data_IF_869906013275
#
_entry.id   IF_869906013275
#
_cell.length_a   1.000
_cell.length_b   1.000
_cell.length_c   1.000
_cell.angle_alpha   90.00
_cell.angle_beta   90.00
_cell.angle_gamma   90.00
#
_symmetry.space_group_name_H-M   'P 1'
#
loop_
_entity.id
_entity.type
_entity.pdbx_description
1 polymer ?
#
# COMPACT_ATOMS: atom_id res chain seq x y z
N UNK A 1 -8.74 1.54 36.71
CA UNK A 1 -7.69 2.06 35.72
C UNK A 1 -7.00 1.75 34.82
N UNK A 2 -6.05 0.76 35.27
CA UNK A 2 -4.95 0.71 34.35
C UNK A 2 -5.74 -0.60 33.55
N UNK A 3 -6.72 -1.65 33.79
CA UNK A 3 -7.34 -2.42 32.38
C UNK A 3 -8.33 -1.80 31.80
N UNK A 4 -8.85 -0.60 31.98
CA UNK A 4 -9.44 0.47 31.11
C UNK A 4 -8.75 1.22 30.17
N UNK A 5 -7.31 1.40 30.47
CA UNK A 5 -6.20 1.50 29.95
C UNK A 5 -6.04 1.05 28.83
N UNK A 6 -5.46 -0.45 29.66
CA UNK A 6 -5.11 -1.60 28.66
C UNK A 6 -5.98 -2.09 27.10
N UNK A 7 -7.42 -2.41 27.52
CA UNK A 7 -8.18 -2.54 26.77
C UNK A 7 -8.54 -1.32 25.70
N UNK A 8 -8.72 0.43 26.02
CA UNK A 8 -7.82 1.17 25.58
C UNK A 8 -6.99 1.35 24.16
N UNK A 9 -6.00 0.96 24.83
CA UNK A 9 -4.49 0.50 24.21
C UNK A 9 -4.56 -0.18 22.86
N UNK A 10 -5.54 -1.37 23.04
CA UNK A 10 -5.96 -2.48 22.05
C UNK A 10 -6.73 -2.05 21.35
N UNK A 11 -7.51 -0.67 20.94
CA UNK A 11 -7.83 -0.29 19.50
C UNK A 11 -6.52 0.02 18.48
N UNK A 12 -7.04 -0.79 18.14
CA UNK A 12 -5.84 -0.96 16.83
C UNK A 12 -5.76 0.17 16.03
N UNK A 13 -4.77 0.84 15.68
CA UNK A 13 -4.64 1.87 15.18
C UNK A 13 -4.69 1.64 13.39
N UNK A 14 -5.89 2.15 12.86
CA UNK A 14 -5.90 1.70 10.90
C UNK A 14 -4.55 2.73 10.57
N UNK A 15 -4.18 2.75 9.43
CA UNK A 15 -3.22 3.43 8.83
C UNK A 15 -3.90 3.12 7.35
N UNK A 16 -3.46 3.61 6.28
CA UNK A 16 -3.65 3.97 5.11
C UNK A 16 -2.84 3.18 4.06
N UNK A 17 -1.41 3.11 4.52
CA UNK A 17 -0.58 1.76 3.86
C UNK A 17 -0.62 1.20 4.88
N UNK A 18 0.31 0.07 4.56
CA UNK A 18 0.64 -1.17 5.50
C UNK A 18 1.76 -0.79 6.04
N UNK A 19 1.67 -0.90 7.64
CA UNK A 19 2.91 -0.78 8.11
C UNK A 19 4.58 -1.77 8.34
N UNK A 20 4.52 -2.52 6.78
CA UNK A 20 5.61 -3.09 6.06
C UNK A 20 6.01 -1.71 5.54
N UNK A 21 4.94 -0.63 4.72
CA UNK A 21 5.87 -0.26 3.61
C UNK A 21 5.67 1.47 4.42
N UNK A 22 5.36 1.55 5.59
CA UNK A 22 5.37 2.80 6.16
C UNK A 22 7.05 3.34 6.69
N UNK A 23 8.04 2.43 5.87
CA UNK A 23 9.31 3.31 6.33
C UNK A 23 9.94 3.96 5.30
N UNK A 24 11.35 4.63 5.49
CA UNK A 24 12.04 5.30 4.60
C UNK A 24 12.02 4.58 3.11
N UNK A 25 13.04 2.95 3.76
CA UNK A 25 13.28 2.24 2.27
C UNK A 25 12.01 2.00 1.32
N UNK A 26 11.15 1.67 1.57
CA UNK A 26 9.77 1.39 1.01
C UNK A 26 9.41 2.80 0.52
N UNK A 27 9.17 4.14 1.06
CA UNK A 27 8.80 5.12 0.47
C UNK A 27 9.90 5.73 -0.75
N UNK A 28 11.22 5.92 -0.38
CA UNK A 28 12.36 6.19 -1.40
C UNK A 28 12.00 5.64 -2.52
N UNK A 29 11.98 4.20 -2.50
CA UNK A 29 12.22 2.98 -3.56
C UNK A 29 11.06 2.99 -4.29
N UNK A 30 9.72 4.00 -4.11
CA UNK A 30 8.69 3.91 -4.04
C UNK A 30 7.58 2.74 -4.65
N UNK A 31 7.93 1.28 -3.47
CA UNK A 31 7.61 -0.18 -3.68
C UNK A 31 6.91 -0.54 -2.40
N UNK A 32 5.49 -0.80 -2.39
CA UNK A 32 4.92 -1.68 -1.40
C UNK A 32 4.60 -2.64 -1.85
N UNK A 33 5.55 -3.65 -1.80
CA UNK A 33 5.52 -5.17 -1.93
C UNK A 33 6.06 -5.89 -0.77
N UNK A 34 5.18 -6.26 0.15
CA UNK A 34 5.72 -6.90 1.20
C UNK A 34 6.01 -8.12 1.01
N UNK A 35 6.77 -9.09 1.75
CA UNK A 35 6.74 -10.55 1.85
C UNK A 35 5.59 -11.03 2.41
N UNK A 36 4.69 -12.28 2.34
CA UNK A 36 3.98 -13.12 2.90
C UNK A 36 4.38 -14.29 3.79
N UNK A 37 5.89 -14.31 3.62
CA UNK A 37 6.27 -15.44 4.78
C UNK A 37 8.02 -15.00 4.61
N UNK A 38 8.62 -15.67 5.71
CA UNK A 38 10.16 -14.85 6.00
C UNK A 38 11.29 -14.98 4.62
N UNK A 39 10.75 -15.73 3.67
CA UNK A 39 11.60 -15.49 2.60
C UNK A 39 11.57 -14.01 1.76
N UNK A 40 12.32 -13.02 1.41
CA UNK A 40 12.48 -11.66 0.28
C UNK A 40 11.64 -12.10 -0.39
N UNK A 41 12.22 -13.20 -1.55
CA UNK A 41 11.62 -13.17 -2.81
C UNK A 41 9.88 -13.41 -2.63
N UNK A 42 9.61 -13.80 -1.55
CA UNK A 42 7.87 -14.01 -1.23
C UNK A 42 7.15 -12.99 -1.64
N UNK A 43 7.82 -11.89 -1.96
CA UNK A 43 6.96 -10.56 -2.43
C UNK A 43 5.67 -10.72 -2.81
N UNK A 44 4.67 -10.55 -2.78
CA UNK A 44 2.99 -10.60 -2.80
C UNK A 44 2.55 -11.84 -3.26
N UNK A 45 3.48 -12.61 -2.03
CA UNK A 45 3.23 -13.98 -2.21
C UNK A 45 3.23 -15.10 -3.96
N UNK A 46 5.06 -14.60 -4.25
CA UNK A 46 5.05 -14.63 -5.55
C UNK A 46 5.59 -16.34 -5.56
N UNK A 47 5.81 -16.76 -4.40
CA UNK A 47 6.35 -18.44 -4.70
C UNK A 47 5.40 -19.22 -4.17
N UNK A 48 3.56 -18.47 -3.79
CA UNK A 48 3.06 -19.38 -3.92
C UNK A 48 1.50 -19.12 -5.04
N UNK A 49 2.19 -18.59 -5.45
CA UNK A 49 1.75 -18.09 -6.67
C UNK A 49 0.48 -17.46 -6.69
N UNK A 50 0.66 -16.57 -5.47
CA UNK A 50 -0.71 -15.57 -5.18
C UNK A 50 -0.87 -14.30 -5.87
N UNK A 51 0.60 -13.74 -6.41
CA UNK A 51 0.53 -12.11 -6.55
C UNK A 51 1.88 -12.51 -6.84
N UNK A 52 2.42 -10.83 -7.87
CA UNK A 52 3.11 -10.10 -8.23
C UNK A 52 3.59 -8.72 -7.93
N UNK A 53 4.60 -8.28 -8.00
CA UNK A 53 4.83 -7.21 -7.18
C UNK A 53 5.34 -6.26 -9.00
N UNK A 54 3.94 -5.45 -9.00
CA UNK A 54 3.82 -4.78 -10.52
C UNK A 54 4.06 -3.47 -10.76
N UNK A 55 3.99 -2.49 -11.50
CA UNK A 55 3.74 -1.21 -11.82
C UNK A 55 1.78 -1.18 -11.55
N UNK A 56 1.83 -0.04 -10.78
CA UNK A 56 0.75 0.41 -10.38
C UNK A 56 0.03 1.30 -11.26
N UNK A 57 -0.78 1.12 -12.13
CA UNK A 57 -2.29 1.61 -13.15
C UNK A 57 -3.08 2.84 -12.56
N UNK A 58 -3.23 3.52 -12.79
CA UNK A 58 -3.60 4.58 -12.77
C UNK A 58 -4.33 5.33 -14.23
N UNK A 59 -5.29 6.22 -13.76
CA UNK A 59 -6.29 6.34 -14.86
C UNK A 59 -5.72 8.25 -14.81
N UNK A 60 -5.18 8.21 -16.54
CA UNK A 60 -4.61 8.50 -16.95
C UNK A 60 -5.56 9.85 -18.15
N UNK A 61 -6.71 9.82 -17.69
CA UNK A 61 -7.89 10.64 -18.76
C UNK A 61 -7.81 11.98 -18.00
N UNK A 62 -7.94 13.71 -18.58
CA UNK A 62 -8.42 14.35 -18.05
C UNK A 62 -9.49 14.17 -17.29
N UNK A 63 -9.31 14.98 -15.90
CA UNK A 63 -10.10 15.02 -14.66
C UNK A 63 -10.99 16.61 -15.53
N UNK A 64 -12.44 16.50 -15.23
CA UNK A 64 -13.42 17.95 -15.66
C UNK A 64 -13.58 18.27 -14.09
N UNK A 65 -14.34 19.80 -14.35
CA UNK A 65 -14.60 20.34 -13.22
C UNK A 65 -13.86 21.41 -12.50
N UNK A 66 -13.44 21.84 -11.69
CA UNK A 66 -12.90 23.10 -11.08
C UNK A 66 -11.34 22.78 -10.61
N UNK A 67 -11.27 21.60 -10.39
CA UNK A 67 -9.45 21.17 -10.30
C UNK A 67 -8.65 21.51 -11.12
N UNK A 68 -7.68 22.88 -11.07
CA UNK A 68 -6.96 23.67 -11.72
C UNK A 68 -5.53 23.22 -11.35
N UNK A 69 -5.02 22.75 -10.13
CA UNK A 69 -3.67 22.49 -9.92
C UNK A 69 -3.13 21.45 -10.55
N UNK A 70 -2.19 21.53 -10.57
CA UNK A 70 -1.53 20.20 -10.99
C UNK A 70 -0.21 19.76 -10.28
N UNK A 71 -0.17 18.68 -10.11
CA UNK A 71 1.10 18.20 -9.61
C UNK A 71 0.97 18.63 -7.31
N UNK A 72 0.13 19.35 -7.13
CA UNK A 72 -0.33 19.60 -6.09
C UNK A 72 -0.40 18.70 -4.68
N UNK A 73 -1.45 17.94 -5.26
CA UNK A 73 -2.31 17.06 -4.53
C UNK A 73 -1.96 15.53 -4.61
N UNK A 74 -0.98 14.84 -3.50
CA UNK A 74 -0.95 13.97 -3.07
C UNK A 74 -2.13 12.78 -3.84
N UNK A 75 -2.50 12.97 -4.03
CA UNK A 75 -4.04 12.16 -4.38
C UNK A 75 -4.26 12.53 -5.95
N UNK A 76 -3.36 13.21 -6.76
CA UNK A 76 -3.61 12.74 -8.22
C UNK A 76 -2.73 11.98 -8.75
N UNK A 77 -3.75 11.23 -9.01
CA UNK A 77 -3.64 10.35 -9.72
C UNK A 77 -2.68 9.06 -8.65
N UNK A 78 -3.46 8.58 -8.03
CA UNK A 78 -3.37 8.06 -6.67
C UNK A 78 -3.03 6.60 -6.74
N UNK A 79 -2.47 5.86 -5.60
CA UNK A 79 -1.27 6.08 -5.38
C UNK A 79 0.41 6.92 -5.64
N UNK A 80 0.55 7.48 -6.91
CA UNK A 80 1.70 6.98 -7.62
C UNK A 80 2.67 8.35 -7.06
N UNK A 81 2.48 9.18 -6.08
CA UNK A 81 3.19 10.18 -5.29
C UNK A 81 3.73 9.18 -4.48
N UNK A 82 3.11 8.43 -4.03
CA UNK A 82 4.15 7.10 -3.11
C UNK A 82 4.37 6.45 -3.46
N UNK A 83 3.97 5.34 -3.88
CA UNK A 83 4.42 3.96 -4.64
C UNK A 83 3.68 3.97 -6.13
N UNK A 84 4.89 3.41 -6.88
CA UNK A 84 4.18 3.52 -8.61
C UNK A 84 4.52 2.16 -8.19
N UNK A 85 4.97 0.66 -7.71
CA UNK A 85 5.13 -0.43 -7.15
C UNK A 85 3.69 -0.71 -6.53
N UNK A 86 3.30 -1.85 -6.56
CA UNK A 86 2.34 -2.48 -5.61
C UNK A 86 2.34 -4.05 -6.08
N UNK A 87 1.44 -4.81 -5.03
CA UNK A 87 1.69 -6.47 -5.40
C UNK A 87 0.08 -6.23 -6.45
N UNK A 88 0.10 -6.71 -7.69
CA UNK A 88 -0.95 -7.77 -8.30
C UNK A 88 -0.91 -8.68 -8.08
N UNK A 89 -2.58 -9.00 -7.10
CA UNK A 89 -3.12 -10.60 -6.84
C UNK A 89 -3.70 -10.99 -8.24
N UNK A 90 -3.47 -12.24 -8.12
CA UNK A 90 -4.05 -13.62 -9.29
C UNK A 90 -5.15 -13.74 -8.70
N UNK A 91 -6.20 -14.00 -9.64
CA UNK A 91 -7.34 -14.97 -8.86
C UNK A 91 -8.61 -14.68 -8.34
N UNK A 92 -8.89 -15.07 -6.95
CA UNK A 92 -9.56 -14.61 -5.63
C UNK A 92 -8.42 -14.26 -4.57
N UNK A 93 -6.92 -13.97 -5.11
CA UNK A 93 -6.26 -13.42 -3.81
C UNK A 93 -6.83 -11.69 -3.70
N UNK A 94 -6.71 -12.06 -2.66
CA UNK A 94 -6.59 -10.88 -2.10
C UNK A 94 -5.67 -10.29 -0.69
N UNK A 95 -4.48 -9.38 -1.21
CA UNK A 95 -3.32 -8.93 -0.16
C UNK A 95 -3.39 -7.47 0.22
N UNK A 96 -3.49 -7.35 1.86
CA UNK A 96 -3.59 -6.10 2.48
C UNK A 96 -3.07 -6.86 3.35
N UNK A 97 -1.33 -6.85 3.78
CA UNK A 97 -0.97 -6.72 5.12
C UNK A 97 -1.77 -5.66 5.94
N UNK A 98 -2.02 -6.06 7.20
CA UNK A 98 -2.14 -5.64 7.58
C UNK A 98 -1.10 -4.90 9.24
#
# INVERSE_FOLDING_TARGET
AVVLLYWLALCGVRAQFPRACSTLEALEAKRCCPSLSADPADACGARSGRGTCSAVRTDTRPWGGTYTLRNVDDRERWPTKFYTQTCTCFGKAALFHR
#
